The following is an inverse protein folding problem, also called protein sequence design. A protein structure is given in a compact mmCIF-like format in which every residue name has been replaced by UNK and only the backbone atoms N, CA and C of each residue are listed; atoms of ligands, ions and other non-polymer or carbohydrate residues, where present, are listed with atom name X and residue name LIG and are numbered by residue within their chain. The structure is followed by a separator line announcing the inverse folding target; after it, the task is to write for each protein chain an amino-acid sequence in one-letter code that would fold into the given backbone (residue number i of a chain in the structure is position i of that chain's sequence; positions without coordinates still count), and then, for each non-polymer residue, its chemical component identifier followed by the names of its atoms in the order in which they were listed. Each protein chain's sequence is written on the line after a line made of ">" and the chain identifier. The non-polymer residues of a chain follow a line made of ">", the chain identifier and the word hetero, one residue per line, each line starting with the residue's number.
data_IF_509785697062
#
_entry.id   IF_509785697062
#
_cell.length_a   1.000
_cell.length_b   1.000
_cell.length_c   1.000
_cell.angle_alpha   90.00
_cell.angle_beta   90.00
_cell.angle_gamma   90.00
#
_symmetry.space_group_name_H-M   'P 1'
#
loop_
_entity.id
_entity.type
_entity.pdbx_description
1 polymer ?
#
# COMPACT_ATOMS: atom_id res chain seq x y z
N UNK A 1 37.10 28.32 -47.69
CA UNK A 1 37.32 27.62 -45.74
C UNK A 1 36.16 28.05 -45.02
N UNK A 2 35.00 28.13 -46.15
CA UNK A 2 34.03 28.87 -45.56
C UNK A 2 32.67 28.26 -45.68
N UNK A 3 32.55 26.80 -45.50
CA UNK A 3 31.24 26.18 -46.23
C UNK A 3 31.03 25.00 -45.17
N UNK A 4 31.76 24.57 -44.12
CA UNK A 4 31.45 23.44 -43.01
C UNK A 4 30.65 24.14 -41.60
N UNK A 5 31.12 25.32 -41.61
CA UNK A 5 30.41 25.98 -40.20
C UNK A 5 29.09 26.16 -39.72
N UNK A 6 27.84 26.50 -40.95
CA UNK A 6 26.97 26.88 -40.88
C UNK A 6 26.16 25.73 -40.88
N UNK A 7 26.03 24.38 -41.07
CA UNK A 7 25.40 23.35 -40.97
C UNK A 7 25.13 22.50 -39.49
N UNK A 8 25.99 22.97 -38.75
CA UNK A 8 26.40 22.70 -37.16
C UNK A 8 25.35 23.76 -36.54
N UNK A 9 24.96 24.84 -36.82
CA UNK A 9 23.90 25.29 -36.21
C UNK A 9 22.60 25.50 -36.00
N UNK A 10 22.09 24.16 -37.40
CA UNK A 10 20.61 24.27 -37.59
C UNK A 10 20.37 22.52 -37.08
N UNK A 11 21.05 22.06 -36.32
CA UNK A 11 20.73 20.69 -35.93
C UNK A 11 20.56 21.04 -34.40
N UNK A 12 20.92 21.76 -33.95
CA UNK A 12 21.08 22.27 -32.52
C UNK A 12 19.64 22.59 -31.48
N UNK A 13 18.70 23.09 -32.91
CA UNK A 13 17.43 23.83 -32.44
C UNK A 13 16.40 22.89 -32.76
N UNK A 14 16.40 21.59 -33.30
CA UNK A 14 15.30 20.79 -33.47
C UNK A 14 15.69 19.24 -32.34
N UNK A 15 16.37 20.01 -31.32
CA UNK A 15 16.30 19.04 -29.43
C UNK A 15 15.61 20.31 -28.70
N UNK A 16 15.14 20.87 -29.22
CA UNK A 16 14.34 21.73 -28.00
C UNK A 16 13.63 20.41 -27.22
N UNK A 17 14.32 20.01 -26.25
CA UNK A 17 12.85 19.12 -25.47
C UNK A 17 11.48 19.52 -25.78
N UNK A 18 10.84 18.46 -25.98
CA UNK A 18 9.59 18.48 -25.95
C UNK A 18 9.09 18.81 -24.27
N UNK A 19 9.00 20.21 -23.88
CA UNK A 19 8.29 20.33 -22.74
C UNK A 19 6.72 19.45 -22.79
N UNK A 20 6.76 18.41 -22.24
CA UNK A 20 5.75 17.93 -21.86
C UNK A 20 4.86 18.66 -20.96
N UNK A 21 4.29 19.42 -21.46
CA UNK A 21 3.13 20.62 -20.56
C UNK A 21 2.10 19.17 -20.09
N UNK A 22 3.00 18.93 -18.91
CA UNK A 22 2.49 18.00 -17.84
C UNK A 22 0.79 18.94 -17.63
N UNK A 23 0.39 18.29 -18.84
CA UNK A 23 -1.20 19.09 -17.96
C UNK A 23 -1.68 19.09 -16.58
N UNK A 24 -1.57 20.14 -15.95
CA UNK A 24 -2.09 19.82 -14.50
C UNK A 24 -3.52 19.00 -14.26
N UNK A 25 -3.54 18.14 -13.55
CA UNK A 25 -4.61 17.57 -13.24
C UNK A 25 -5.50 18.04 -12.47
N UNK A 26 -7.08 18.38 -13.02
CA UNK A 26 -7.87 19.02 -12.16
C UNK A 26 -8.09 18.50 -11.05
N UNK A 27 -8.01 19.54 -10.30
CA UNK A 27 -7.92 19.27 -8.82
C UNK A 27 -9.40 18.87 -8.50
N UNK A 28 -10.11 19.48 -9.32
CA UNK A 28 -11.62 19.22 -8.79
C UNK A 28 -12.83 18.58 -10.09
N UNK A 29 -13.95 18.09 -10.29
CA UNK A 29 -14.02 17.43 -11.25
C UNK A 29 -15.25 18.51 -11.77
N UNK A 30 -16.20 18.08 -12.57
CA UNK A 30 -17.10 19.09 -13.47
C UNK A 30 -18.55 19.24 -12.26
N UNK A 31 -18.41 18.79 -11.14
CA UNK A 31 -19.31 17.98 -10.43
C UNK A 31 -18.97 18.88 -8.60
N UNK A 32 -18.19 19.70 -8.67
CA UNK A 32 -17.46 20.14 -7.71
C UNK A 32 -16.35 19.29 -6.92
N UNK A 33 -16.53 17.76 -7.13
CA UNK A 33 -15.68 17.20 -6.25
C UNK A 33 -14.34 17.17 -6.51
N UNK A 34 -13.34 16.86 -4.69
CA UNK A 34 -12.22 16.86 -5.25
C UNK A 34 -11.55 15.65 -5.57
N UNK A 35 -10.57 16.05 -6.67
CA UNK A 35 -10.18 14.23 -6.61
C UNK A 35 -8.47 14.54 -5.89
N UNK A 36 -7.96 15.88 -5.69
CA UNK A 36 -6.89 15.97 -5.22
C UNK A 36 -6.82 16.76 -4.29
N UNK A 37 -7.63 17.05 -2.56
CA UNK A 37 -7.59 17.93 -1.59
C UNK A 37 -6.22 17.91 -1.06
N UNK A 38 -6.37 18.89 -0.26
CA UNK A 38 -4.78 19.10 0.79
C UNK A 38 -4.84 18.14 1.89
N UNK A 39 -5.92 17.40 2.79
CA UNK A 39 -6.34 16.39 2.87
C UNK A 39 -6.94 15.30 2.24
N UNK A 40 -6.81 14.16 2.18
CA UNK A 40 -7.61 13.11 1.76
C UNK A 40 -8.87 12.20 3.33
N UNK A 41 -9.83 11.84 2.78
CA UNK A 41 -10.90 11.13 3.31
C UNK A 41 -9.94 10.25 4.08
N UNK A 42 -10.13 9.87 5.56
CA UNK A 42 -9.78 9.10 6.48
C UNK A 42 -11.09 8.04 6.87
N UNK A 43 -10.52 6.39 6.45
CA UNK A 43 -11.80 5.50 7.34
C UNK A 43 -11.07 5.37 8.83
N UNK A 44 -12.08 5.25 9.49
CA UNK A 44 -11.98 4.91 10.77
C UNK A 44 -10.73 4.31 11.07
N UNK A 45 -10.04 4.54 11.73
CA UNK A 45 -8.61 3.57 12.14
C UNK A 45 -7.37 3.43 10.96
N UNK A 46 -7.38 4.12 9.63
CA UNK A 46 -6.63 4.14 8.71
C UNK A 46 -6.90 2.62 7.34
N UNK A 47 -6.07 2.85 6.85
CA UNK A 47 -6.14 2.23 5.66
C UNK A 47 -6.35 1.06 5.96
N UNK A 48 -5.53 0.22 6.79
CA UNK A 48 -5.08 -1.00 7.69
C UNK A 48 -6.56 -1.63 8.23
N UNK A 49 -7.19 -0.29 8.76
CA UNK A 49 -8.59 -0.68 9.40
C UNK A 49 -9.98 -1.17 8.37
N UNK A 50 -9.90 -0.24 7.27
CA UNK A 50 -10.51 -0.65 6.12
C UNK A 50 -10.23 -1.66 5.34
N UNK A 51 -8.67 -2.19 5.30
CA UNK A 51 -8.93 -3.85 5.02
C UNK A 51 -9.28 -4.72 5.52
N UNK A 52 -8.88 -4.42 6.90
CA UNK A 52 -9.93 -5.52 7.71
C UNK A 52 -11.20 -5.80 7.61
N UNK A 53 -11.81 -4.22 7.78
CA UNK A 53 -13.36 -3.84 7.17
C UNK A 53 -13.77 -5.10 6.09
N UNK A 54 -13.04 -4.75 5.14
CA UNK A 54 -13.54 -5.27 4.17
C UNK A 54 -13.47 -7.26 3.79
N UNK A 55 -12.26 -7.48 4.58
CA UNK A 55 -12.24 -9.27 4.39
C UNK A 55 -12.82 -9.60 5.38
N UNK A 56 -13.57 -8.52 6.73
CA UNK A 56 -14.30 -9.68 7.75
C UNK A 56 -15.76 -9.22 7.13
N UNK A 57 -16.67 -8.34 6.51
CA UNK A 57 -17.81 -7.73 5.62
C UNK A 57 -18.34 -7.98 4.68
N UNK A 58 -17.25 -8.62 3.38
CA UNK A 58 -17.25 -9.14 1.87
C UNK A 58 -17.50 -10.39 2.31
N UNK A 59 -18.89 -10.71 1.82
CA UNK A 59 -19.66 -11.90 1.81
C UNK A 59 -19.74 -12.37 0.23
N UNK A 60 -19.27 -13.43 0.15
CA UNK A 60 -18.91 -13.96 -1.33
C UNK A 60 -20.52 -14.88 -1.91
N UNK A 61 -20.67 -14.26 -3.03
CA UNK A 61 -22.18 -14.61 -2.78
C UNK A 61 -21.97 -15.89 -4.17
N UNK A 62 -22.76 -17.41 -3.05
CA UNK A 62 -23.01 -18.41 -3.22
C UNK A 62 -22.71 -18.98 -5.03
N UNK A 63 -23.47 -18.36 -5.88
CA UNK A 63 -23.53 -18.42 -7.34
C UNK A 63 -22.31 -18.00 -8.14
N UNK A 64 -22.05 -17.31 -7.21
CA UNK A 64 -20.54 -16.48 -7.71
C UNK A 64 -19.42 -17.89 -7.78
N UNK A 65 -19.50 -18.53 -6.56
CA UNK A 65 -18.61 -19.39 -6.01
C UNK A 65 -18.91 -20.39 -7.22
N UNK A 66 -19.66 -21.18 -6.92
CA UNK A 66 -20.35 -22.19 -8.01
C UNK A 66 -19.83 -21.84 -9.64
N UNK A 67 -19.91 -20.69 -9.85
CA UNK A 67 -19.53 -20.23 -11.32
C UNK A 67 -18.03 -20.30 -11.34
N UNK A 68 -17.48 -20.61 -10.07
CA UNK A 68 -15.84 -20.14 -10.35
C UNK A 68 -15.11 -18.61 -10.60
N UNK A 69 -16.37 -17.47 -10.12
CA UNK A 69 -15.96 -16.54 -10.90
C UNK A 69 -15.30 -15.57 -9.73
N UNK A 70 -14.20 -15.36 -9.76
CA UNK A 70 -13.39 -14.07 -9.08
C UNK A 70 -12.73 -12.92 -9.51
N UNK A 71 -12.24 -12.44 -8.98
CA UNK A 71 -11.66 -10.95 -9.49
C UNK A 71 -12.39 -10.30 -8.33
N UNK A 72 -11.73 -8.91 -9.16
CA UNK A 72 -11.92 -7.41 -8.59
C UNK A 72 -12.84 -6.49 -8.68
N UNK A 73 -13.56 -6.19 -8.15
CA UNK A 73 -14.58 -4.80 -8.90
C UNK A 73 -13.62 -3.70 -8.06
N UNK A 74 -13.90 -2.61 -8.95
CA UNK A 74 -13.38 -1.08 -8.61
C UNK A 74 -14.73 -0.31 -8.33
N UNK A 75 -15.15 0.46 -6.82
CA UNK A 75 -16.11 0.35 -6.48
C UNK A 75 -15.32 2.59 -6.21
N UNK A 76 -16.18 3.17 -7.03
CA UNK A 76 -15.78 4.90 -6.89
C UNK A 76 -17.20 5.28 -6.04
N UNK A 77 -16.98 6.00 -5.22
CA UNK A 77 -17.87 6.88 -4.62
C UNK A 77 -17.06 8.57 -3.82
N UNK A 78 -18.02 9.16 -3.22
CA UNK A 78 -17.68 10.42 -2.59
C UNK A 78 -17.82 10.52 -1.15
N UNK A 79 -16.87 10.92 -0.56
CA UNK A 79 -16.56 10.94 0.79
C UNK A 79 -17.26 12.35 0.70
N UNK A 80 -18.54 12.60 1.30
CA UNK A 80 -19.58 13.95 1.74
C UNK A 80 -18.24 14.89 2.44
N UNK A 81 -18.80 16.09 2.99
CA UNK A 81 -18.32 17.34 3.78
C UNK A 81 -18.50 16.36 5.23
N UNK A 82 -19.47 16.06 5.42
CA UNK A 82 -19.88 15.28 6.87
C UNK A 82 -19.02 14.37 7.30
N UNK A 83 -18.70 13.75 6.09
CA UNK A 83 -18.02 12.31 6.54
C UNK A 83 -18.63 10.84 5.80
N UNK A 84 -20.17 10.90 5.49
CA UNK A 84 -20.90 10.44 4.91
C UNK A 84 -20.26 9.74 3.78
N UNK A 85 -20.89 8.26 2.98
CA UNK A 85 -20.49 7.88 1.53
C UNK A 85 -22.19 8.28 1.00
N UNK A 86 -21.69 8.91 -0.42
CA UNK A 86 -22.58 8.88 -1.69
C UNK A 86 -21.77 8.27 -2.99
N UNK A 87 -23.16 8.52 -4.04
CA UNK A 87 -22.51 8.41 -5.43
C UNK A 87 -21.91 7.12 -5.67
N UNK A 88 -21.89 6.02 -4.71
CA UNK A 88 -21.17 4.91 -5.00
C UNK A 88 -21.64 4.21 -6.33
N UNK A 89 -20.58 3.61 -7.16
CA UNK A 89 -20.65 3.28 -8.57
C UNK A 89 -19.77 2.38 -9.00
N UNK A 90 -20.17 0.99 -9.63
CA UNK A 90 -19.00 0.10 -10.31
C UNK A 90 -18.39 0.52 -11.60
N UNK A 91 -17.16 1.20 -11.10
CA UNK A 91 -16.29 1.64 -12.62
C UNK A 91 -15.55 0.44 -13.02
N UNK A 92 -15.05 -0.36 -12.52
CA UNK A 92 -15.18 -1.75 -13.50
C UNK A 92 -15.55 -3.13 -12.23
N UNK A 93 -16.37 -3.71 -12.80
CA UNK A 93 -16.84 -4.93 -12.58
C UNK A 93 -15.92 -6.34 -12.61
N UNK A 94 -16.97 -7.31 -12.47
CA UNK A 94 -16.04 -8.55 -12.42
C UNK A 94 -17.45 -9.07 -13.10
N UNK A 95 -18.27 -9.68 -12.21
CA UNK A 95 -19.54 -10.31 -12.26
C UNK A 95 -20.78 -9.45 -11.25
N UNK A 96 -22.13 -9.20 -12.12
CA UNK A 96 -23.02 -8.84 -11.03
C UNK A 96 -23.04 -9.10 -9.90
N UNK A 97 -22.87 -10.50 -9.55
CA UNK A 97 -23.48 -11.00 -8.13
C UNK A 97 -22.01 -10.03 -7.24
N UNK A 98 -20.87 -10.18 -7.94
CA UNK A 98 -19.37 -9.65 -6.93
C UNK A 98 -19.65 -8.11 -7.06
N UNK A 99 -20.20 -7.60 -8.07
CA UNK A 99 -20.51 -5.80 -8.02
C UNK A 99 -21.23 -5.43 -7.03
N UNK A 100 -22.86 -6.61 -7.12
CA UNK A 100 -23.77 -6.28 -5.94
C UNK A 100 -22.82 -6.03 -4.71
N UNK A 101 -22.55 -7.05 -4.75
CA UNK A 101 -22.23 -7.36 -3.19
C UNK A 101 -20.67 -6.27 -2.80
N UNK A 102 -19.88 -5.59 -3.61
CA UNK A 102 -19.11 -4.75 -3.46
C UNK A 102 -19.51 -3.29 -3.33
N UNK A 103 -20.59 -3.68 -3.96
CA UNK A 103 -21.31 -1.75 -3.87
C UNK A 103 -22.42 -1.97 -2.29
N UNK A 104 -22.82 -3.45 -1.77
CA UNK A 104 -23.30 -3.29 -0.74
C UNK A 104 -22.64 -2.83 0.77
N UNK A 105 -21.18 -3.92 0.20
CA UNK A 105 -20.25 -3.46 1.87
C UNK A 105 -19.86 -1.84 1.79
N UNK A 106 -19.51 -1.09 0.99
CA UNK A 106 -18.95 0.02 0.38
C UNK A 106 -19.90 0.95 1.15
N UNK A 107 -21.34 0.60 0.60
CA UNK A 107 -22.58 1.17 1.38
C UNK A 107 -22.64 1.01 2.70
N UNK A 108 -22.29 -0.37 3.66
CA UNK A 108 -22.12 -0.22 4.76
C UNK A 108 -21.20 0.33 5.43
N UNK A 109 -20.52 0.82 5.09
CA UNK A 109 -19.20 1.57 5.90
C UNK A 109 -19.35 2.28 6.68
N UNK A 110 -18.35 2.17 8.23
CA UNK A 110 -19.01 3.55 9.21
C UNK A 110 -18.32 4.83 8.48
N UNK A 111 -19.06 6.08 9.36
CA UNK A 111 -18.69 7.36 8.61
C UNK A 111 -16.62 7.47 8.45
N UNK A 112 -16.50 8.43 7.49
CA UNK A 112 -15.47 8.79 7.50
C UNK A 112 -15.04 10.23 7.96
N UNK A 113 -13.56 10.41 7.87
CA UNK A 113 -12.80 11.36 8.49
C UNK A 113 -13.05 12.03 6.69
N UNK A 114 -13.50 13.37 6.90
CA UNK A 114 -14.16 14.52 5.11
C UNK A 114 -12.82 14.41 4.89
N UNK A 115 -12.26 14.82 3.51
CA UNK A 115 -11.27 15.25 3.62
C UNK A 115 -10.93 17.29 3.34
N UNK A 116 -9.86 17.90 3.45
CA UNK A 116 -10.02 18.74 3.75
C UNK A 116 -9.08 19.93 2.46
N UNK A 117 -9.54 20.82 1.89
CA UNK A 117 -8.99 21.84 1.20
C UNK A 117 -9.10 23.05 1.43
N UNK A 118 -8.27 24.22 1.53
CA UNK A 118 -8.18 25.17 2.11
C UNK A 118 -8.74 25.52 3.20
N UNK A 119 -8.52 24.68 4.42
CA UNK A 119 -8.85 24.81 5.83
C UNK A 119 -10.67 24.32 5.91
N UNK A 120 -11.35 23.65 4.87
CA UNK A 120 -12.44 23.41 4.84
C UNK A 120 -12.70 22.04 4.05
N UNK A 121 -14.18 21.07 5.52
CA UNK A 121 -13.83 20.26 4.76
C UNK A 121 -14.70 20.36 3.39
N UNK A 122 -14.64 19.15 2.56
CA UNK A 122 -14.78 19.38 1.06
C UNK A 122 -15.36 17.98 0.68
N UNK A 123 -15.91 17.03 -0.73
CA UNK A 123 -16.54 16.17 -0.82
C UNK A 123 -15.50 15.93 -1.60
N UNK A 124 -14.79 14.45 -1.68
CA UNK A 124 -13.95 13.88 -2.15
C UNK A 124 -13.83 12.73 -3.14
N UNK A 125 -13.85 12.63 -4.59
CA UNK A 125 -13.91 11.52 -4.68
C UNK A 125 -12.96 9.68 -4.60
N UNK A 126 -13.40 9.56 -3.93
CA UNK A 126 -12.61 8.31 -3.27
C UNK A 126 -12.69 6.57 -4.62
N UNK A 127 -11.80 5.99 -4.28
CA UNK A 127 -11.84 5.00 -5.82
C UNK A 127 -11.36 3.46 -4.23
N UNK A 128 -11.90 2.65 -4.17
CA UNK A 128 -11.26 1.12 -3.98
C UNK A 128 -11.25 0.35 -4.10
N UNK A 129 -10.77 -0.81 -4.20
CA UNK A 129 -11.32 -2.02 -4.89
C UNK A 129 -11.49 -2.99 -3.98
N UNK A 130 -12.46 -3.85 -4.09
CA UNK A 130 -12.94 -5.26 -3.22
C UNK A 130 -12.30 -6.10 -3.73
N UNK A 131 -12.28 -6.94 -3.33
CA UNK A 131 -11.31 -8.48 -3.97
C UNK A 131 -11.83 -9.49 -3.52
N UNK A 132 -12.57 -10.58 -4.52
CA UNK A 132 -13.26 -11.83 -4.48
C UNK A 132 -12.27 -13.08 -5.06
N UNK A 133 -11.80 -13.91 -4.31
CA UNK A 133 -10.66 -14.65 -4.59
C UNK A 133 -11.38 -16.48 -4.03
N UNK A 134 -11.81 -17.38 -4.81
CA UNK A 134 -12.08 -18.21 -4.43
C UNK A 134 -10.60 -19.22 -4.04
N UNK A 135 -10.29 -19.67 -2.76
CA UNK A 135 -9.78 -20.85 -2.16
C UNK A 135 -10.04 -21.62 -2.58
N UNK A 136 -9.58 -22.30 -3.52
CA UNK A 136 -9.95 -23.73 -3.84
C UNK A 136 -9.48 -24.67 -2.35
N UNK A 137 -11.36 -25.32 -2.25
CA UNK A 137 -11.57 -25.90 -1.35
C UNK A 137 -10.73 -27.37 -1.94
N UNK A 138 -9.56 -27.66 -0.59
CA UNK A 138 -9.02 -29.20 -0.31
C UNK A 138 -9.87 -29.33 1.22
N UNK A 139 -10.29 -30.43 1.38
CA UNK A 139 -11.19 -30.78 2.63
C UNK A 139 -10.47 -30.37 3.87
N UNK A 140 -11.69 -29.89 4.52
CA UNK A 140 -11.97 -29.78 5.90
C UNK A 140 -10.92 -30.08 7.07
N UNK A 141 -10.19 -29.05 7.09
CA UNK A 141 -10.04 -28.05 8.93
C UNK A 141 -9.10 -27.07 8.46
N UNK A 142 -9.72 -26.08 8.82
CA UNK A 142 -9.01 -24.30 8.33
C UNK A 142 -8.89 -23.80 6.70
N UNK A 143 -8.86 -22.74 6.50
CA UNK A 143 -8.70 -22.21 5.18
C UNK A 143 -7.27 -22.06 4.66
N UNK A 144 -6.71 -22.81 4.39
CA UNK A 144 -5.21 -22.34 3.64
C UNK A 144 -5.55 -21.62 2.71
N UNK A 145 -4.87 -20.29 2.57
CA UNK A 145 -4.45 -19.47 1.45
C UNK A 145 -3.21 -19.89 1.25
N UNK A 146 -3.09 -20.45 0.01
CA UNK A 146 -1.53 -20.63 -0.81
C UNK A 146 -1.13 -19.30 -1.03
N UNK A 147 -0.70 -19.11 0.23
CA UNK A 147 0.33 -17.58 -0.04
C UNK A 147 1.41 -18.33 0.17
N UNK A 148 2.72 -18.93 -0.93
CA UNK A 148 3.48 -19.51 -0.04
C UNK A 148 3.80 -19.22 1.17
N UNK A 149 4.07 -19.78 2.16
CA UNK A 149 4.57 -19.64 3.86
C UNK A 149 6.07 -20.53 3.63
N UNK A 150 6.42 -19.23 3.91
CA UNK A 150 8.14 -19.12 4.16
C UNK A 150 8.28 -19.92 5.69
N UNK A 151 8.69 -20.60 6.21
CA UNK A 151 9.33 -21.27 7.30
C UNK A 151 10.30 -20.88 7.71
N UNK A 152 10.75 -19.68 8.76
CA UNK A 152 12.65 -19.10 9.23
C UNK A 152 12.91 -20.02 10.38
N UNK A 153 13.72 -20.55 10.95
CA UNK A 153 13.99 -21.42 12.33
C UNK A 153 13.88 -20.10 13.49
N UNK A 154 13.86 -20.39 14.33
CA UNK A 154 13.81 -19.46 15.69
C UNK A 154 14.96 -19.81 16.71
N UNK A 155 14.67 -18.42 17.80
CA UNK A 155 16.21 -18.49 18.44
C UNK A 155 17.55 -18.94 18.26
N UNK A 156 17.50 -18.95 16.78
CA UNK A 156 18.99 -18.05 16.75
C UNK A 156 19.80 -16.63 16.95
N UNK A 157 20.67 -17.04 17.34
CA UNK A 157 21.79 -15.59 17.27
C UNK A 157 21.82 -15.01 15.94
N UNK A 158 21.03 -13.91 16.16
CA UNK A 158 21.23 -12.87 15.31
C UNK A 158 22.75 -11.90 15.02
N UNK A 159 22.80 -12.40 13.11
CA UNK A 159 24.53 -11.73 13.13
C UNK A 159 24.14 -11.10 12.51
N UNK A 160 23.09 -10.61 11.33
CA UNK A 160 23.46 -9.13 10.59
C UNK A 160 22.47 -8.57 11.29
N UNK A 161 23.14 -7.22 11.70
CA UNK A 161 21.99 -6.09 12.22
C UNK A 161 21.93 -5.08 11.14
N UNK A 162 22.24 -4.96 9.88
CA UNK A 162 22.22 -3.68 9.04
C UNK A 162 20.87 -4.08 8.08
N UNK A 163 20.42 -2.37 8.65
CA UNK A 163 18.90 -2.60 8.03
C UNK A 163 18.63 -1.80 6.41
N UNK A 164 20.03 -1.60 5.73
CA UNK A 164 20.12 -1.57 4.45
C UNK A 164 19.67 -2.50 3.80
N UNK A 165 18.70 -2.22 2.46
CA UNK A 165 18.56 -3.50 2.23
C UNK A 165 16.77 -3.31 1.12
N UNK A 166 16.28 -3.98 1.16
CA UNK A 166 15.07 -4.32 0.66
C UNK A 166 14.20 -5.39 1.06
N UNK A 167 12.87 -4.99 1.60
CA UNK A 167 12.59 -5.78 2.84
C UNK A 167 10.76 -5.52 2.34
N UNK A 168 10.47 -6.59 2.40
CA UNK A 168 9.26 -7.10 1.77
C UNK A 168 8.23 -7.40 3.42
N UNK A 169 7.41 -6.74 3.05
CA UNK A 169 5.73 -6.59 4.34
C UNK A 169 5.64 -8.31 4.37
N UNK A 170 5.35 -8.64 5.31
CA UNK A 170 4.71 -9.93 5.95
C UNK A 170 3.70 -9.98 7.20
N UNK A 171 2.82 -11.21 7.29
CA UNK A 171 2.32 -11.44 8.52
C UNK A 171 3.69 -12.80 9.13
N UNK A 172 3.28 -12.46 10.33
CA UNK A 172 4.34 -13.84 10.52
C UNK A 172 3.29 -14.60 12.10
N UNK A 173 3.11 -16.16 11.71
CA UNK A 173 2.47 -16.55 13.08
C UNK A 173 3.73 -17.37 13.67
N UNK A 174 4.17 -17.23 14.84
CA UNK A 174 5.00 -17.80 15.54
C UNK A 174 4.90 -19.27 16.08
N UNK A 175 5.96 -20.96 15.60
CA UNK A 175 5.63 -21.92 16.11
C UNK A 175 6.83 -22.32 17.33
N UNK A 176 7.10 -22.87 17.70
CA UNK A 176 7.71 -23.09 18.37
C UNK A 176 9.41 -23.68 18.60
N UNK A 177 10.03 -23.93 17.41
CA UNK A 177 11.10 -23.19 16.31
C UNK A 177 11.06 -22.43 15.52
N UNK A 178 9.93 -22.14 15.16
CA UNK A 178 9.98 -21.37 13.80
C UNK A 178 9.09 -20.16 13.49
N UNK A 179 9.30 -19.46 12.55
CA UNK A 179 8.25 -18.29 12.58
C UNK A 179 7.98 -18.73 11.06
N UNK A 180 6.36 -19.09 11.04
CA UNK A 180 5.72 -18.67 9.41
C UNK A 180 5.23 -17.58 8.56
N UNK A 181 5.37 -17.31 7.95
CA UNK A 181 5.68 -16.24 7.05
C UNK A 181 4.79 -16.24 5.63
N UNK A 182 3.80 -15.13 5.81
CA UNK A 182 3.27 -14.91 4.45
C UNK A 182 3.59 -14.01 3.83
N UNK A 183 3.95 -13.60 2.75
CA UNK A 183 4.37 -12.08 2.06
C UNK A 183 3.26 -11.54 2.01
N UNK A 184 3.46 -10.20 2.01
CA UNK A 184 2.31 -9.08 1.65
C UNK A 184 2.88 -8.48 0.40
N UNK A 185 2.03 -7.34 -0.39
CA UNK A 185 2.32 -6.70 -1.25
C UNK A 185 2.88 -5.33 -1.42
N UNK A 186 3.88 -4.79 -0.45
CA UNK A 186 4.76 -4.28 0.23
C UNK A 186 6.12 -4.31 0.21
N UNK A 187 6.70 -3.50 -0.11
CA UNK A 187 8.36 -3.84 -0.28
C UNK A 187 8.60 -2.57 0.31
N UNK A 188 9.76 -2.31 1.27
CA UNK A 188 10.36 -0.71 1.60
C UNK A 188 11.88 -0.91 0.83
N UNK A 189 12.73 -0.30 0.42
CA UNK A 189 13.72 -0.16 0.01
C UNK A 189 14.68 0.56 1.26
N UNK A 190 15.16 0.58 2.19
CA UNK A 190 16.10 1.38 2.76
C UNK A 190 17.40 1.28 2.18
N UNK A 191 18.22 2.63 1.83
CA UNK A 191 18.98 2.52 1.14
C UNK A 191 20.39 3.22 1.81
N UNK A 192 21.27 3.05 1.00
CA UNK A 192 22.97 3.38 1.97
C UNK A 192 23.32 4.87 1.91
N UNK A 193 22.75 5.60 1.47
CA UNK A 193 22.60 7.20 1.21
C UNK A 193 21.64 8.10 2.37
N UNK A 194 20.82 6.82 3.08
CA UNK A 194 20.22 7.33 4.09
C UNK A 194 18.40 8.20 3.42
N UNK A 195 18.37 7.18 2.46
CA UNK A 195 16.81 7.91 1.63
C UNK A 195 15.79 6.60 1.97
N UNK A 196 14.59 6.51 1.78
CA UNK A 196 13.83 5.10 2.12
C UNK A 196 12.96 5.32 1.28
N UNK A 197 11.82 4.34 0.85
CA UNK A 197 10.95 4.45 -0.13
C UNK A 197 9.98 2.86 -0.06
N UNK A 198 8.69 3.20 0.28
CA UNK A 198 7.97 2.13 0.56
C UNK A 198 6.74 2.37 -0.81
N UNK A 199 6.92 1.00 -1.50
CA UNK A 199 6.69 0.27 -2.90
C UNK A 199 5.09 -0.37 -2.59
N UNK A 200 4.10 -0.47 -2.72
CA UNK A 200 3.04 -1.33 -3.13
C UNK A 200 3.30 -2.11 -4.46
N UNK A 201 3.93 -3.04 -4.38
CA UNK A 201 4.46 -3.73 -5.52
C UNK A 201 3.31 -4.58 -6.91
N UNK A 202 2.03 -4.29 -5.83
CA UNK A 202 0.74 -4.96 -7.12
C UNK A 202 0.16 -3.89 -6.82
N UNK A 203 -0.54 -3.16 -7.36
CA UNK A 203 -1.69 -1.85 -7.02
C UNK A 203 -3.04 -2.64 -5.78
N UNK A 204 -3.77 -2.27 -5.45
CA UNK A 204 -4.66 -2.99 -4.53
C UNK A 204 -5.51 -3.63 -5.36
N UNK A 205 -5.36 -3.42 -6.70
CA UNK A 205 -6.32 -4.52 -7.67
C UNK A 205 -5.42 -5.51 -8.27
N UNK A 206 -4.65 -5.95 -8.19
CA UNK A 206 -3.58 -6.43 -9.19
C UNK A 206 -3.78 -6.65 -10.60
N UNK A 207 -4.28 -4.89 -11.07
CA UNK A 207 -3.74 -4.69 -12.39
C UNK A 207 -2.93 -3.50 -12.50
N UNK A 208 -3.50 -2.83 -11.60
CA UNK A 208 -2.14 -1.20 -11.22
C UNK A 208 -0.81 -1.44 -11.48
N UNK A 209 -0.32 -0.45 -11.90
CA UNK A 209 1.40 -0.51 -11.93
C UNK A 209 1.84 -0.66 -10.15
N UNK A 210 2.93 -0.52 -9.55
CA UNK A 210 3.10 -0.64 -8.37
C UNK A 210 3.02 1.15 -8.15
N UNK A 211 3.28 1.62 -6.93
CA UNK A 211 2.44 2.62 -6.25
C UNK A 211 3.94 2.49 -5.08
N UNK A 212 5.00 4.23 -5.56
CA UNK A 212 5.40 4.56 -4.01
C UNK A 212 4.19 5.17 -3.70
N UNK A 213 3.99 4.93 -1.85
CA UNK A 213 3.02 5.62 -1.28
C UNK A 213 3.72 6.24 -0.33
N UNK A 214 4.85 6.50 0.39
CA UNK A 214 5.69 6.97 1.20
C UNK A 214 7.24 7.09 0.83
N UNK A 215 8.00 8.14 0.79
CA UNK A 215 9.13 8.08 0.45
C UNK A 215 9.81 9.10 1.64
N UNK A 216 10.77 9.30 1.73
CA UNK A 216 11.93 10.20 3.17
C UNK A 216 12.68 9.98 3.21
N UNK A 217 13.73 10.68 4.01
CA UNK A 217 14.69 10.30 4.42
C UNK A 217 14.94 9.44 5.57
N UNK A 218 16.09 8.86 6.40
CA UNK A 218 15.86 8.39 7.37
C UNK A 218 17.63 8.20 8.31
N UNK A 219 17.43 8.28 9.57
CA UNK A 219 18.50 8.39 10.68
C UNK A 219 18.62 6.95 11.15
N UNK A 220 19.32 6.21 11.51
CA UNK A 220 19.61 5.24 12.75
C UNK A 220 20.04 5.93 13.86
N UNK A 221 19.94 6.28 14.87
CA UNK A 221 20.17 6.59 15.65
C UNK A 221 20.96 5.31 16.55
N UNK A 222 20.45 4.16 16.50
CA UNK A 222 20.99 2.92 17.55
C UNK A 222 20.75 1.85 16.62
N UNK A 223 21.31 0.64 16.91
CA UNK A 223 20.85 -0.40 16.86
C UNK A 223 19.43 -0.85 16.34
N UNK A 224 18.30 -0.22 17.59
CA UNK A 224 17.08 -0.41 17.89
C UNK A 224 16.41 0.65 17.54
N UNK A 225 16.52 1.74 16.97
CA UNK A 225 16.06 3.11 16.96
C UNK A 225 16.36 3.87 15.39
N UNK A 226 14.92 3.87 14.78
CA UNK A 226 14.97 3.52 13.37
C UNK A 226 14.05 5.06 13.06
N UNK A 227 14.39 6.21 12.43
CA UNK A 227 13.45 7.05 12.14
C UNK A 227 13.26 7.77 11.04
N UNK A 228 11.85 7.84 10.51
CA UNK A 228 11.84 8.13 9.22
C UNK A 228 11.46 9.81 9.21
N UNK A 229 12.48 10.14 8.40
CA UNK A 229 11.20 11.84 8.05
C UNK A 229 10.55 11.87 6.56
N UNK A 230 9.49 12.04 6.66
CA UNK A 230 8.34 11.96 5.49
C UNK A 230 8.95 12.91 4.61
N UNK A 231 9.23 12.51 3.47
CA UNK A 231 9.17 13.85 2.14
C UNK A 231 7.53 13.78 1.45
N UNK A 232 7.28 12.99 1.50
CA UNK A 232 6.08 12.62 0.31
C UNK A 232 5.41 11.50 0.88
N UNK A 233 4.25 10.80 1.08
CA UNK A 233 3.29 10.28 1.74
C UNK A 233 2.03 10.01 1.30
N UNK A 234 0.94 9.09 0.72
CA UNK A 234 -0.35 9.04 0.75
C UNK A 234 -0.84 8.29 2.19
N UNK A 235 -0.13 8.21 3.35
CA UNK A 235 -0.79 8.23 4.07
C UNK A 235 -1.12 9.11 5.00
N UNK A 236 -2.25 9.31 5.21
CA UNK A 236 -2.69 10.86 6.21
C UNK A 236 -2.41 10.81 7.83
N UNK A 237 -2.37 9.68 8.11
CA UNK A 237 -1.40 10.13 9.67
C UNK A 237 0.28 10.61 9.32
N UNK A 238 1.13 9.97 8.58
CA UNK A 238 2.28 10.16 8.27
C UNK A 238 2.51 10.96 6.85
N UNK A 239 1.89 12.53 7.42
CA UNK A 239 2.37 12.92 5.71
C UNK A 239 3.57 13.92 6.26
N UNK A 240 3.97 14.56 5.24
CA UNK A 240 5.36 15.05 4.77
C UNK A 240 6.03 16.10 5.99
N UNK A 241 7.06 16.05 6.64
CA UNK A 241 7.45 16.94 7.13
C UNK A 241 7.76 16.04 8.99
N UNK A 242 6.51 14.85 9.12
CA UNK A 242 6.30 14.15 9.96
C UNK A 242 7.50 13.30 10.60
N UNK A 243 8.15 13.36 11.97
CA UNK A 243 9.00 12.23 11.78
C UNK A 243 8.56 11.11 12.34
N UNK A 244 8.78 9.67 11.89
CA UNK A 244 7.96 8.72 12.85
C UNK A 244 9.08 8.15 13.44
N UNK A 245 9.27 7.61 14.85
CA UNK A 245 10.26 6.76 15.49
C UNK A 245 9.98 5.55 15.74
N UNK A 246 10.65 4.44 15.05
CA UNK A 246 10.46 3.08 15.19
C UNK A 246 11.24 2.53 15.84
N UNK A 247 10.92 1.66 16.88
CA UNK A 247 11.29 0.33 17.44
C UNK A 247 12.10 -0.75 16.59
N UNK A 248 12.99 -0.71 16.15
CA UNK A 248 13.34 -2.06 15.54
C UNK A 248 13.75 -3.47 16.36
N UNK A 249 13.08 -4.57 16.23
CA UNK A 249 13.15 -5.71 16.83
C UNK A 249 13.38 -6.51 15.69
N UNK A 250 14.72 -7.48 16.01
CA UNK A 250 15.72 -8.11 15.14
C UNK A 250 15.21 -9.89 15.50
N UNK A 251 13.86 -10.60 14.81
CA UNK A 251 14.00 -11.99 15.18
C UNK A 251 14.66 -12.97 14.34
N UNK A 252 15.23 -12.52 13.85
CA UNK A 252 15.94 -13.15 12.57
C UNK A 252 17.04 -12.45 11.62
N UNK A 253 18.25 -12.74 11.23
CA UNK A 253 19.03 -12.18 10.39
C UNK A 253 18.12 -11.45 8.92
N UNK A 254 17.16 -11.76 8.26
CA UNK A 254 15.95 -11.78 8.15
C UNK A 254 14.68 -11.14 7.80
N UNK A 255 14.20 -11.62 9.42
CA UNK A 255 13.50 -10.91 9.76
C UNK A 255 12.99 -10.07 10.88
N UNK A 256 12.48 -8.49 10.53
CA UNK A 256 12.72 -7.73 11.93
C UNK A 256 11.14 -7.77 11.87
N UNK A 257 10.85 -6.89 12.87
CA UNK A 257 9.36 -6.62 13.75
C UNK A 257 10.03 -4.90 14.04
N UNK A 258 8.81 -3.62 13.86
CA UNK A 258 8.71 -2.25 13.33
C UNK A 258 7.48 -2.44 14.36
N UNK A 259 7.81 -1.35 15.36
CA UNK A 259 7.17 -0.97 16.10
C UNK A 259 7.27 0.56 16.20
N UNK A 260 5.06 1.09 16.20
CA UNK A 260 5.99 2.22 15.79
C UNK A 260 4.12 3.51 16.22
N UNK A 261 4.06 4.40 16.69
CA UNK A 261 2.95 5.10 17.23
C UNK A 261 2.37 6.32 16.15
N UNK A 262 1.06 6.74 15.93
CA UNK A 262 1.34 7.97 15.59
C UNK A 262 1.83 9.45 15.92
N UNK A 263 1.74 10.50 15.36
CA UNK A 263 2.23 11.41 16.18
C UNK A 263 1.97 11.93 17.38
N UNK A 264 0.72 11.95 17.40
CA UNK A 264 -0.02 11.95 18.84
C UNK A 264 -0.13 10.93 19.66
N UNK A 265 0.61 9.73 19.52
CA UNK A 265 0.67 8.78 20.36
C UNK A 265 -0.68 8.09 20.71
N UNK A 266 -1.72 8.34 20.41
CA UNK A 266 -3.26 7.61 20.15
C UNK A 266 -3.17 6.09 19.75
N UNK A 267 -2.54 5.58 18.52
CA UNK A 267 -2.52 4.33 17.61
C UNK A 267 -1.29 4.10 17.89
N UNK A 268 -0.96 2.41 17.76
CA UNK A 268 0.08 1.88 17.58
C UNK A 268 0.04 1.17 16.88
N UNK A 269 1.05 0.64 15.74
CA UNK A 269 1.44 -0.16 15.35
C UNK A 269 2.78 -0.76 15.03
N UNK A 270 1.97 -2.51 14.84
CA UNK A 270 3.31 -3.43 14.79
C UNK A 270 3.23 -3.87 13.19
N UNK A 271 4.74 -4.11 12.51
CA UNK A 271 4.58 -4.57 11.24
C UNK A 271 5.90 -5.64 10.65
N UNK A 272 5.69 -6.43 10.52
CA UNK A 272 6.61 -8.10 9.73
C UNK A 272 7.38 -7.61 8.62
N UNK A 273 8.19 -7.25 8.76
CA UNK A 273 9.26 -7.16 7.66
C UNK A 273 10.38 -8.30 7.25
N UNK A 274 10.32 -8.93 5.88
CA UNK A 274 11.25 -10.16 5.67
C UNK A 274 12.30 -9.46 4.36
N UNK A 275 13.35 -9.79 4.87
CA UNK A 275 14.63 -9.29 3.62
C UNK A 275 14.54 -9.94 2.20
N UNK A 276 14.78 -9.15 1.38
CA UNK A 276 14.51 -9.27 -0.08
C UNK A 276 15.84 -9.24 -1.27
N UNK A 277 16.79 -9.89 -1.66
CA UNK A 277 16.03 -11.35 -2.08
C UNK A 277 17.47 -12.11 -0.93
N UNK A 278 16.75 -12.98 -0.64
CA UNK A 278 17.76 -13.58 0.45
C UNK A 278 18.84 -14.48 -0.45
N UNK A 279 20.02 -14.28 0.26
CA UNK A 279 20.89 -15.16 -0.67
C UNK A 279 20.75 -16.65 -0.31
N UNK A 280 20.20 -17.24 0.86
CA UNK A 280 20.37 -18.54 1.15
C UNK A 280 19.02 -18.86 2.19
N UNK A 281 17.70 -19.19 1.15
CA UNK A 281 16.30 -19.48 2.18
C UNK A 281 16.66 -20.76 1.28
N UNK A 282 16.45 -22.14 1.98
CA UNK A 282 15.78 -23.18 1.59
C UNK A 282 14.59 -22.41 1.33
N UNK A 283 13.67 -22.51 -0.34
CA UNK A 283 11.95 -23.00 -0.22
C UNK A 283 12.14 -24.61 0.01
N UNK A 284 11.51 -24.87 0.98
CA UNK A 284 11.13 -26.31 1.48
C UNK A 284 9.72 -26.21 0.51
N UNK A 285 9.95 -26.20 -0.51
CA UNK A 285 8.81 -26.85 -1.59
C UNK A 285 8.29 -28.28 -1.15
N UNK A 286 7.54 -28.98 -0.78
CA UNK A 286 6.81 -29.97 -0.79
C UNK A 286 6.61 -30.77 -2.16
#
# INVERSE_FOLDING_TARGET
>A
MHTKLVSLFIALFLCLPLFAQKESIPRIDSEGVYLVPDEMPKFPGGMQAMMKYLSTNVKYPVEAQKKGVSGRVIIQFVVMEDGTLGQEKVVRGVDPLLDEEALRVVKAMPKWTPGVADGKTVKVRFTIPVMFSLSKKKNDHAPNMNIPELTIPSGQEVTNKNLVGVWQSCLVQPGEHDYRIALLPVLKVISADKTFINIMTRGRDAKSNAVIFSQGEYRLPSDNLYVEIISKSSDPVFMAGTENEISVERLHDNLIKLSFSSPDKEKKWVEYWFRVPSPDVKIMAD
#
